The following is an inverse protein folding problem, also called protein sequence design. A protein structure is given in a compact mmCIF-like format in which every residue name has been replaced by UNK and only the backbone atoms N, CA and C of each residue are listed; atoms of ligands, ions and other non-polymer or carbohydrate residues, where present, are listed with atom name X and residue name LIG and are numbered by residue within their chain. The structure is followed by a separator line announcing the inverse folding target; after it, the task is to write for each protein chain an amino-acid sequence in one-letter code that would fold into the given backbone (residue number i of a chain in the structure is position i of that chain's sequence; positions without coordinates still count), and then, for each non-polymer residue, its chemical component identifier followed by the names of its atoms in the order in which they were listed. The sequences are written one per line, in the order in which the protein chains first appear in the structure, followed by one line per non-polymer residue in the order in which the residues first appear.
data_IF_932653291398
#
_entry.id   IF_932653291398
#
_cell.length_a   1.000
_cell.length_b   1.000
_cell.length_c   1.000
_cell.angle_alpha   90.00
_cell.angle_beta   90.00
_cell.angle_gamma   90.00
#
_symmetry.space_group_name_H-M   'P 1'
#
loop_
_entity.id
_entity.type
_entity.pdbx_description
1 polymer ?
#
# COMPACT_ATOMS: atom_id res chain seq x y z
N UNK A 1 -14.49 4.38 13.58
CA UNK A 1 -13.84 5.10 14.30
C UNK A 1 -13.49 6.23 13.46
N UNK A 2 -13.96 7.41 13.83
CA UNK A 2 -13.71 8.87 13.42
C UNK A 2 -12.14 9.06 13.46
N UNK A 3 -11.20 8.97 14.23
CA UNK A 3 -10.20 9.09 14.50
C UNK A 3 -8.93 8.41 13.29
N UNK A 4 -9.08 7.41 13.33
CA UNK A 4 -8.65 6.03 12.55
C UNK A 4 -8.87 6.69 10.95
N UNK A 5 -10.27 7.33 10.61
CA UNK A 5 -10.77 7.58 9.15
C UNK A 5 -9.58 8.60 9.15
N UNK A 6 -9.51 9.98 10.10
CA UNK A 6 -8.90 10.92 9.65
C UNK A 6 -7.40 10.57 9.30
N UNK A 7 -6.97 9.98 10.08
CA UNK A 7 -5.24 9.69 9.77
C UNK A 7 -4.87 9.03 8.81
N UNK A 8 -5.95 8.14 8.64
CA UNK A 8 -6.09 7.42 6.97
C UNK A 8 -5.84 8.96 5.92
N UNK A 9 -6.61 9.83 5.97
CA UNK A 9 -6.96 10.74 5.13
C UNK A 9 -5.76 11.54 5.05
N UNK A 10 -5.68 11.96 6.07
CA UNK A 10 -4.08 12.46 6.11
C UNK A 10 -2.80 12.12 5.74
N UNK A 11 -2.84 10.41 5.91
CA UNK A 11 -1.61 10.02 5.51
C UNK A 11 -1.46 9.83 3.62
N UNK A 12 -3.05 9.67 3.40
CA UNK A 12 -3.08 9.30 1.72
C UNK A 12 -3.05 11.12 0.84
N UNK A 13 -2.82 12.04 1.63
CA UNK A 13 -3.21 13.48 1.61
C UNK A 13 -4.37 13.60 0.26
N UNK A 14 -5.61 13.27 0.86
CA UNK A 14 -7.13 13.18 0.30
C UNK A 14 -8.03 13.82 0.66
N UNK A 15 -7.81 14.77 1.81
CA UNK A 15 -9.07 15.29 2.68
C UNK A 15 -9.42 15.64 2.11
N UNK A 16 -9.22 17.27 1.69
CA UNK A 16 -9.61 18.05 0.13
C UNK A 16 -10.53 17.18 -1.00
N UNK A 17 -10.51 15.84 -1.42
CA UNK A 17 -11.03 15.34 -2.39
C UNK A 17 -12.11 14.45 -1.58
N UNK A 18 -12.77 14.40 -0.73
CA UNK A 18 -13.60 13.33 0.23
C UNK A 18 -15.22 13.48 -0.85
N UNK A 19 -15.32 14.88 -1.64
CA UNK A 19 -16.68 14.58 -1.95
C UNK A 19 -16.31 14.66 -3.78
N UNK A 20 -15.75 14.40 -3.86
CA UNK A 20 -15.17 14.04 -5.50
C UNK A 20 -15.47 12.78 -6.06
N UNK A 21 -16.10 12.75 -7.12
CA UNK A 21 -16.17 10.89 -8.29
C UNK A 21 -14.96 10.72 -8.32
N UNK A 22 -15.22 9.35 -8.41
CA UNK A 22 -13.60 8.49 -9.09
C UNK A 22 -13.19 9.56 -10.84
N UNK A 23 -14.17 9.39 -11.33
CA UNK A 23 -13.67 10.58 -12.43
C UNK A 23 -13.35 12.21 -12.78
N UNK A 24 -13.06 12.42 -11.15
CA UNK A 24 -12.80 14.08 -11.04
C UNK A 24 -11.63 14.19 -10.42
N UNK A 25 -11.07 12.26 -10.55
CA UNK A 25 -9.35 12.52 -9.58
C UNK A 25 -8.46 11.79 -10.74
N UNK A 26 -7.32 12.38 -10.45
CA UNK A 26 -6.16 11.87 -10.97
C UNK A 26 -6.23 10.36 -10.95
N UNK A 27 -5.61 9.47 -12.16
CA UNK A 27 -5.26 8.40 -11.42
C UNK A 27 -4.14 7.72 -10.48
N UNK A 28 -3.59 8.54 -10.10
CA UNK A 28 -2.74 8.36 -8.79
C UNK A 28 -3.90 8.99 -7.32
N UNK A 29 -4.63 10.14 -7.49
CA UNK A 29 -5.66 10.05 -6.22
C UNK A 29 -6.57 9.00 -6.39
N UNK A 30 -7.04 8.02 -7.52
CA UNK A 30 -8.00 6.86 -7.86
C UNK A 30 -7.18 6.00 -6.45
N UNK A 31 -6.02 5.64 -6.92
CA UNK A 31 -4.97 4.70 -6.17
C UNK A 31 -4.90 5.32 -5.02
N UNK A 32 -4.82 6.17 -4.10
CA UNK A 32 -4.96 6.54 -3.20
C UNK A 32 -6.06 6.38 -2.29
N UNK A 33 -7.40 6.91 -2.72
CA UNK A 33 -8.75 6.30 -2.86
C UNK A 33 -8.84 4.92 -2.50
N UNK A 34 -8.09 4.25 -3.29
CA UNK A 34 -8.17 2.29 -3.05
C UNK A 34 -7.87 1.67 -2.21
N UNK A 35 -6.41 2.74 -1.63
CA UNK A 35 -5.61 2.00 -0.65
C UNK A 35 -6.66 2.44 0.73
N UNK A 36 -6.91 3.70 0.55
CA UNK A 36 -7.95 4.16 1.61
C UNK A 36 -8.45 3.44 2.15
N UNK A 37 -9.34 2.65 0.82
CA UNK A 37 -10.46 1.69 1.10
C UNK A 37 -10.35 0.56 1.57
N UNK A 38 -9.21 -0.13 1.07
CA UNK A 38 -8.52 -1.15 1.39
C UNK A 38 -8.15 -1.14 3.55
N UNK A 39 -7.63 0.14 3.80
CA UNK A 39 -7.04 0.26 5.31
C UNK A 39 -8.69 0.63 5.95
N UNK A 40 -9.44 1.43 5.38
CA UNK A 40 -10.88 1.80 6.13
C UNK A 40 -11.51 0.76 7.47
N UNK A 41 -11.34 -0.77 6.70
CA UNK A 41 -11.80 -1.71 7.38
C UNK A 41 -10.68 -2.05 9.03
N UNK A 42 -9.69 -1.86 9.42
CA UNK A 42 -8.59 -2.04 9.76
C UNK A 42 -7.90 -3.21 9.72
N UNK A 43 -7.71 -3.93 8.71
CA UNK A 43 -6.94 -5.21 8.79
C UNK A 43 -5.93 -5.35 9.16
N UNK A 44 -6.09 -7.07 9.59
CA UNK A 44 -4.66 -7.07 10.64
C UNK A 44 -3.74 -7.53 9.93
N UNK A 45 -4.01 -7.84 8.31
CA UNK A 45 -3.25 -8.20 7.43
C UNK A 45 -3.75 -7.54 6.16
N UNK A 46 -2.66 -7.22 5.44
CA UNK A 46 -3.06 -6.06 3.94
C UNK A 46 -2.10 -7.36 3.21
N UNK A 47 -2.92 -7.59 2.15
CA UNK A 47 -2.23 -8.13 0.99
C UNK A 47 -1.85 -7.33 -0.12
N UNK A 48 -1.03 -7.10 -0.41
CA UNK A 48 -0.41 -5.90 -1.88
C UNK A 48 0.14 -6.69 -3.41
N UNK A 49 -0.51 -7.40 -4.37
CA UNK A 49 -0.41 -8.24 -5.10
C UNK A 49 0.24 -6.66 -6.40
N UNK A 50 1.34 -6.74 -6.55
CA UNK A 50 2.13 -5.74 -7.73
C UNK A 50 1.37 -4.41 -7.44
N UNK A 51 1.64 -3.78 -5.92
CA UNK A 51 0.71 -2.57 -5.69
C UNK A 51 1.13 -1.47 -6.59
N UNK A 52 2.91 -1.57 -7.22
CA UNK A 52 3.46 -0.56 -7.49
C UNK A 52 3.52 -0.81 -9.21
N UNK A 53 2.71 -1.77 -9.88
CA UNK A 53 2.75 -2.16 -10.82
C UNK A 53 2.22 -1.24 -11.84
N UNK A 54 3.13 -0.67 -13.37
CA UNK A 54 2.18 0.23 -14.09
C UNK A 54 3.03 2.02 -13.55
N UNK A 55 3.54 1.88 -12.42
CA UNK A 55 3.73 3.22 -11.69
C UNK A 55 5.42 3.80 -12.00
N UNK A 56 5.53 5.00 -12.35
CA UNK A 56 7.22 5.65 -12.19
C UNK A 56 7.45 5.30 -10.58
N UNK A 57 8.88 5.47 -10.92
CA UNK A 57 9.53 5.25 -9.28
C UNK A 57 9.31 6.10 -8.52
N UNK A 58 9.05 7.10 -8.81
CA UNK A 58 8.68 8.14 -7.06
C UNK A 58 7.28 7.77 -6.85
N UNK A 59 6.48 7.40 -8.02
CA UNK A 59 5.27 7.02 -7.34
C UNK A 59 5.00 5.77 -6.71
N UNK A 60 5.22 4.82 -6.76
CA UNK A 60 5.75 3.16 -6.31
C UNK A 60 6.52 3.46 -4.93
N UNK A 61 7.55 4.82 -4.63
CA UNK A 61 7.85 5.23 -3.52
C UNK A 61 7.14 5.62 -1.97
N UNK A 62 6.48 6.43 -3.37
CA UNK A 62 5.47 6.79 -2.06
C UNK A 62 3.83 5.85 -1.62
N UNK A 63 4.06 5.26 -2.46
CA UNK A 63 2.74 4.14 -2.35
C UNK A 63 3.72 3.12 -1.01
N UNK A 64 4.91 3.01 -1.47
CA UNK A 64 5.72 1.97 -0.28
C UNK A 64 5.50 2.69 0.91
N UNK A 65 6.05 3.92 1.02
CA UNK A 65 5.98 4.38 2.23
C UNK A 65 4.92 4.25 2.72
N UNK A 66 3.49 4.80 2.69
CA UNK A 66 2.19 4.79 3.08
C UNK A 66 2.55 3.69 3.73
N UNK A 67 1.95 2.08 2.83
CA UNK A 67 1.91 1.27 3.21
C UNK A 67 2.66 1.03 4.88
N UNK A 68 4.42 1.25 4.14
CA UNK A 68 5.32 0.90 5.75
C UNK A 68 4.42 2.33 6.70
N UNK A 69 4.11 2.90 6.64
CA UNK A 69 3.34 3.74 7.95
C UNK A 69 2.29 3.36 8.20
N UNK A 70 1.27 2.88 7.52
CA UNK A 70 0.50 1.70 8.03
C UNK A 70 0.59 0.88 8.51
N UNK A 71 1.70 0.05 8.55
CA UNK A 71 2.00 -1.46 9.34
C UNK A 71 2.02 -0.80 10.67
N UNK A 72 3.40 0.51 10.39
CA UNK A 72 3.57 1.11 12.65
C UNK A 72 2.69 1.59 12.99
N UNK A 73 2.08 2.50 12.00
CA UNK A 73 0.97 3.44 13.08
C UNK A 73 -0.04 2.06 14.08
N UNK A 74 -0.79 1.23 12.81
CA UNK A 74 -1.99 0.39 13.37
C UNK A 74 -1.55 -0.97 13.32
N UNK A 75 -0.33 -1.07 13.92
CA UNK A 75 -0.07 -2.29 13.80
C UNK A 75 0.00 -3.84 13.02
N UNK A 76 -0.24 -3.52 11.47
CA UNK A 76 -0.44 -4.34 11.08
C UNK A 76 -0.08 -4.94 10.10
N UNK A 77 0.27 -6.12 9.46
CA UNK A 77 1.43 -6.72 8.97
C UNK A 77 0.76 -6.57 7.18
N UNK A 78 1.87 -6.23 6.34
CA UNK A 78 1.86 -6.54 5.16
C UNK A 78 2.31 -8.00 4.36
N UNK A 79 1.86 -7.98 4.02
CA UNK A 79 2.38 -9.16 2.63
C UNK A 79 2.34 -8.91 1.19
N UNK A 80 3.46 -8.36 0.63
CA UNK A 80 3.59 -8.02 -0.79
C UNK A 80 4.27 -8.94 -1.56
N UNK A 81 3.09 -9.12 -2.91
CA UNK A 81 3.75 -9.43 -3.98
C UNK A 81 4.37 -8.84 -4.89
N UNK A 82 5.58 -8.70 -5.71
CA UNK A 82 6.11 -8.02 -6.21
C UNK A 82 7.81 -8.54 -6.81
N UNK A 83 8.10 -8.52 -7.98
CA UNK A 83 8.63 -8.98 -9.08
C UNK A 83 10.21 -7.16 -9.06
N UNK A 84 9.53 -6.17 -8.17
CA UNK A 84 11.03 -5.63 -8.18
C UNK A 84 11.83 -5.59 -6.89
N UNK A 85 13.30 -6.33 -7.03
CA UNK A 85 14.30 -6.56 -6.26
C UNK A 85 14.02 -4.99 -4.88
N UNK A 86 14.08 -3.94 -5.71
CA UNK A 86 14.53 -2.79 -4.70
C UNK A 86 13.26 -2.71 -3.79
N UNK A 87 12.08 -3.06 -4.43
CA UNK A 87 11.11 -3.06 -3.86
C UNK A 87 11.34 -4.06 -2.38
N UNK A 88 11.64 -5.51 -2.84
CA UNK A 88 12.10 -6.55 -2.00
C UNK A 88 12.49 -6.53 -0.53
N UNK A 89 13.72 -5.66 -1.03
CA UNK A 89 14.80 -5.65 -0.48
C UNK A 89 14.82 -4.47 1.22
N UNK A 90 13.64 -3.91 1.13
CA UNK A 90 12.99 -3.15 1.72
C UNK A 90 11.68 -3.85 3.26
N UNK A 91 11.07 -5.32 3.32
CA UNK A 91 10.98 -6.09 4.11
C UNK A 91 11.61 -6.39 4.80
N UNK A 92 11.29 -7.04 5.68
CA UNK A 92 11.85 -7.09 7.06
C UNK A 92 12.01 -9.15 6.96
N UNK A 93 11.42 -9.51 5.89
CA UNK A 93 11.36 -11.14 5.22
C UNK A 93 11.39 -11.13 3.48
N UNK A 94 12.37 -11.82 3.33
CA UNK A 94 12.06 -11.53 1.97
C UNK A 94 12.34 -13.36 1.43
N UNK A 95 10.68 -14.22 0.94
CA UNK A 95 10.46 -15.41 0.16
C UNK A 95 10.59 -14.85 -1.01
N UNK A 96 10.80 -16.31 -1.20
CA UNK A 96 11.58 -16.56 -3.64
C UNK A 96 10.26 -17.58 -3.68
N UNK A 97 9.75 -17.37 -4.85
CA UNK A 97 8.76 -18.44 -5.27
C UNK A 97 9.39 -18.86 -6.89
N UNK A 98 9.67 -19.73 -6.70
CA UNK A 98 10.12 -20.56 -7.89
C UNK A 98 9.64 -22.00 -7.79
N UNK A 99 8.73 -22.07 -9.60
CA UNK A 99 7.76 -23.66 -9.73
C UNK A 99 6.87 -23.73 -9.03
N UNK A 100 6.50 -22.83 -8.45
CA UNK A 100 5.31 -22.84 -7.21
C UNK A 100 5.75 -23.54 -5.99
N UNK A 101 7.41 -23.12 -5.17
CA UNK A 101 7.78 -23.56 -4.74
C UNK A 101 8.55 -22.49 -3.85
N UNK A 102 8.52 -21.95 -2.15
CA UNK A 102 8.73 -20.78 -2.02
C UNK A 102 9.74 -21.38 -0.68
N UNK A 103 10.82 -20.60 -1.09
CA UNK A 103 12.05 -20.70 -0.45
C UNK A 103 12.68 -19.04 0.22
N UNK A 104 13.47 -19.20 1.50
CA UNK A 104 13.74 -18.29 2.08
C UNK A 104 14.97 -18.00 2.02
N UNK A 105 15.05 -16.02 1.46
CA UNK A 105 16.27 -15.59 0.80
C UNK A 105 16.38 -15.06 2.73
N UNK A 106 18.10 -15.72 2.99
CA UNK A 106 18.46 -15.22 4.07
C UNK A 106 19.37 -14.31 3.56
#
# INVERSE_FOLDING_TARGET
DKNYLKKILEMLSIEDRLDYYPSQLSGGQQQRVAIGRALSNKPSIILADEPTGNLDSKTSSEILNLLKYSIKEFNQTLIMITHDVNLAKHADRILVMEDGVLSEKS
#
